data_IF_732165247974
#
_entry.id   IF_732165247974
#
_cell.length_a   1.000
_cell.length_b   1.000
_cell.length_c   1.000
_cell.angle_alpha   90.00
_cell.angle_beta   90.00
_cell.angle_gamma   90.00
#
_symmetry.space_group_name_H-M   'P 1'
#
loop_
_entity.id
_entity.type
_entity.pdbx_description
1 polymer ?
#
# COMPACT_ATOMS: atom_id res chain seq x y z
N UNK A 1 -2.12 14.60 9.19
CA UNK A 1 -2.64 13.41 9.81
C UNK A 1 -2.89 12.95 8.21
N UNK A 2 -2.18 11.67 7.77
CA UNK A 2 -2.80 10.71 6.54
C UNK A 2 -4.08 10.70 6.36
N UNK A 3 -4.38 11.05 5.44
CA UNK A 3 -6.19 10.88 4.73
C UNK A 3 -6.37 9.05 5.01
N UNK A 4 -7.34 9.50 5.50
CA UNK A 4 -7.37 8.17 6.48
C UNK A 4 -9.08 7.59 5.76
N UNK A 5 -9.46 7.72 4.29
CA UNK A 5 -10.46 7.41 3.37
C UNK A 5 -11.15 5.71 4.23
N UNK A 6 -10.83 4.76 4.52
CA UNK A 6 -11.03 3.08 4.61
C UNK A 6 -11.53 2.96 5.86
N UNK A 7 -11.87 4.25 7.04
CA UNK A 7 -12.28 4.03 8.04
C UNK A 7 -13.73 4.52 7.73
N UNK A 8 -13.96 5.44 6.58
CA UNK A 8 -15.30 5.80 6.26
C UNK A 8 -16.04 4.42 5.64
N UNK A 9 -17.12 4.14 5.99
CA UNK A 9 -18.37 2.84 6.21
C UNK A 9 -18.77 2.46 4.61
N UNK A 10 -18.87 3.86 4.04
CA UNK A 10 -18.88 3.01 2.62
C UNK A 10 -18.20 3.00 1.72
N UNK A 11 -16.95 3.55 1.78
CA UNK A 11 -15.83 3.47 1.31
C UNK A 11 -15.16 2.00 1.55
N UNK A 12 -15.27 1.83 2.65
CA UNK A 12 -15.06 0.00 3.06
C UNK A 12 -15.71 -0.83 2.69
N UNK A 13 -16.83 -0.54 2.57
CA UNK A 13 -17.96 -1.51 2.16
C UNK A 13 -17.48 -2.01 0.40
N UNK A 14 -17.35 -0.49 -0.13
CA UNK A 14 -16.79 -0.78 -1.27
C UNK A 14 -15.68 -1.83 -1.75
N UNK A 15 -14.77 -1.25 -1.19
CA UNK A 15 -13.13 -1.97 -1.38
C UNK A 15 -13.68 -3.30 -0.81
N UNK A 16 -14.37 -3.46 0.02
CA UNK A 16 -14.74 -5.00 0.59
C UNK A 16 -15.05 -6.25 -0.31
N UNK A 17 -15.34 -5.38 -2.01
CA UNK A 17 -15.75 -6.24 -3.09
C UNK A 17 -14.61 -6.37 -4.08
N UNK A 18 -13.93 -6.19 -4.11
CA UNK A 18 -12.90 -5.70 -4.77
C UNK A 18 -12.17 -7.12 -5.11
N UNK A 19 -11.30 -7.57 -6.14
CA UNK A 19 -10.85 -8.46 -6.02
C UNK A 19 -9.47 -8.85 -5.22
N UNK A 20 -8.60 -7.60 -5.27
CA UNK A 20 -7.76 -7.43 -4.10
C UNK A 20 -8.11 -7.93 -2.75
N UNK A 21 -9.68 -7.53 -2.15
CA UNK A 21 -9.72 -7.68 -1.10
C UNK A 21 -10.56 -9.03 -1.06
N UNK A 22 -11.26 -9.55 -2.04
CA UNK A 22 -11.85 -11.05 -1.84
C UNK A 22 -10.83 -12.42 -2.38
N UNK A 23 -9.99 -11.84 -2.98
CA UNK A 23 -8.86 -12.93 -3.53
C UNK A 23 -7.59 -12.86 -3.08
N UNK A 24 -7.42 -11.67 -2.31
CA UNK A 24 -5.84 -11.65 -1.95
C UNK A 24 -4.73 -10.77 -2.88
N UNK A 25 -3.87 -11.12 -2.91
CA UNK A 25 -2.37 -11.25 -3.65
C UNK A 25 -2.71 -11.64 -5.39
N UNK A 26 -3.51 -12.86 -5.47
CA UNK A 26 -3.77 -13.12 -6.64
C UNK A 26 -5.03 -12.22 -7.47
N UNK A 27 -5.67 -11.69 -6.62
CA UNK A 27 -6.63 -10.61 -6.83
C UNK A 27 -6.21 -9.41 -7.34
N UNK A 28 -4.70 -9.30 -7.53
CA UNK A 28 -3.97 -7.35 -7.26
C UNK A 28 -3.31 -7.97 -8.74
N UNK A 29 -3.60 -7.20 -9.81
CA UNK A 29 -2.88 -7.42 -11.02
C UNK A 29 -1.38 -7.10 -11.22
N UNK A 30 -0.46 -6.22 -10.32
CA UNK A 30 0.27 -6.18 -10.12
C UNK A 30 1.28 -7.29 -9.41
N UNK A 31 1.01 -8.16 -8.67
CA UNK A 31 1.25 -9.13 -7.78
C UNK A 31 2.22 -9.54 -8.73
N UNK A 32 2.01 -10.40 -9.44
CA UNK A 32 3.19 -10.84 -10.28
C UNK A 32 4.43 -10.65 -10.91
N UNK A 33 4.04 -9.42 -11.25
CA UNK A 33 5.47 -8.40 -11.39
C UNK A 33 6.49 -8.33 -9.93
N UNK A 34 5.49 -7.62 -9.08
CA UNK A 34 5.99 -7.39 -7.23
C UNK A 34 6.51 -8.79 -7.09
N UNK A 35 5.86 -9.98 -7.24
CA UNK A 35 6.64 -11.14 -6.22
C UNK A 35 7.69 -11.71 -7.01
N UNK A 36 8.02 -11.06 -8.17
CA UNK A 36 9.67 -11.08 -8.89
C UNK A 36 10.58 -10.17 -8.47
N UNK A 37 10.35 -9.05 -7.81
CA UNK A 37 11.14 -8.13 -7.19
C UNK A 37 11.40 -8.79 -5.75
N UNK A 38 11.14 -9.42 -5.13
CA UNK A 38 11.04 -10.09 -3.95
C UNK A 38 12.56 -10.99 -3.65
N UNK A 39 13.16 -10.53 -2.16
CA UNK A 39 14.20 -11.69 -2.18
C UNK A 39 13.31 -12.57 -2.04
N UNK A 40 13.99 -13.82 -1.42
CA UNK A 40 13.77 -15.03 -0.56
C UNK A 40 13.60 -14.21 0.98
N UNK A 41 12.63 -15.30 1.02
CA UNK A 41 11.92 -14.51 2.56
C UNK A 41 11.69 -15.35 3.75
N UNK A 42 12.73 -15.94 3.50
CA UNK A 42 12.89 -17.53 4.82
C UNK A 42 14.23 -16.68 5.46
N UNK A 43 13.43 -16.57 6.66
CA UNK A 43 14.32 -15.98 7.99
C UNK A 43 14.07 -14.57 8.16
N UNK A 44 13.64 -14.09 7.03
CA UNK A 44 13.69 -11.90 6.87
C UNK A 44 12.43 -11.77 8.33
N UNK A 45 13.31 -10.50 8.74
CA UNK A 45 12.74 -9.81 9.01
C UNK A 45 11.62 -8.97 8.34
N UNK A 46 10.41 -8.49 8.38
CA UNK A 46 9.85 -7.99 7.32
C UNK A 46 8.67 -7.24 8.07
N UNK A 47 8.41 -5.62 7.68
CA UNK A 47 7.65 -4.99 7.58
C UNK A 47 7.01 -5.03 5.77
N UNK A 48 5.38 -4.56 6.79
CA UNK A 48 4.48 -3.91 5.26
C UNK A 48 3.46 -3.16 5.21
N UNK A 49 3.74 -1.56 4.84
CA UNK A 49 3.34 -0.60 5.01
C UNK A 49 2.66 -0.36 4.40
N UNK A 50 0.92 0.18 5.31
CA UNK A 50 -0.10 0.11 4.97
C UNK A 50 -0.50 -1.28 4.16
N UNK A 51 -0.66 -2.04 5.40
CA UNK A 51 -0.72 -3.63 4.96
C UNK A 51 -1.98 -3.98 5.00
N UNK A 52 -3.48 -2.82 4.71
CA UNK A 52 -4.67 -3.31 4.66
C UNK A 52 -4.93 -4.44 5.24
N UNK A 53 -5.49 -5.58 4.82
CA UNK A 53 -5.62 -6.90 5.23
C UNK A 53 -4.90 -8.26 5.84
N UNK A 54 -3.90 -7.60 5.61
CA UNK A 54 -2.74 -8.30 5.80
C UNK A 54 -2.00 -9.82 4.96
N UNK A 55 -2.70 -9.04 3.64
CA UNK A 55 -2.77 -10.29 2.48
C UNK A 55 -0.94 -10.18 2.77
N UNK A 56 0.20 -9.84 2.80
CA UNK A 56 1.04 -9.84 2.26
C UNK A 56 1.61 -10.26 3.48
N UNK A 57 2.03 -9.21 4.26
CA UNK A 57 2.03 -10.26 5.95
C UNK A 57 2.01 -11.71 6.00
N UNK A 58 0.72 -12.33 5.81
CA UNK A 58 0.47 -13.49 5.71
C UNK A 58 1.21 -14.50 4.22
N UNK A 59 1.17 -14.23 3.29
CA UNK A 59 1.87 -14.51 2.43
C UNK A 59 3.58 -14.43 2.61
N UNK A 60 4.42 -13.78 2.98
CA UNK A 60 5.75 -13.11 3.81
C UNK A 60 6.08 -14.46 4.75
N UNK A 61 4.97 -15.08 5.96
CA UNK A 61 5.25 -15.69 6.96
C UNK A 61 4.76 -17.36 6.03
N UNK A 62 3.63 -17.53 5.22
CA UNK A 62 4.25 -18.56 4.51
C UNK A 62 5.58 -19.05 3.60
N UNK A 63 5.99 -18.13 2.95
CA UNK A 63 7.08 -18.13 2.41
C UNK A 63 8.44 -18.10 3.15
N UNK A 64 8.40 -18.33 4.60
CA UNK A 64 9.14 -18.63 5.58
C UNK A 64 9.81 -17.35 6.18
N UNK A 65 9.02 -15.94 6.53
CA UNK A 65 9.79 -15.17 7.00
C UNK A 65 9.69 -15.14 8.71
N UNK A 66 10.79 -14.89 9.25
CA UNK A 66 11.18 -14.85 10.64
C UNK A 66 9.81 -14.28 11.57
N UNK A 67 9.77 -12.91 11.40
CA UNK A 67 8.56 -12.28 12.29
C UNK A 67 7.85 -11.18 10.70
N UNK A 68 6.82 -10.72 10.66
CA UNK A 68 6.16 -9.87 10.04
C UNK A 68 5.53 -8.86 10.85
N UNK A 69 5.86 -7.46 10.30
CA UNK A 69 5.47 -6.60 11.23
C UNK A 69 4.24 -5.64 9.89
N UNK A 70 2.71 -5.67 10.17
CA UNK A 70 1.84 -5.05 9.09
C UNK A 70 1.39 -3.46 9.93
N UNK A 71 1.79 -2.34 9.15
CA UNK A 71 1.20 -1.10 9.66
C UNK A 71 0.34 -0.53 8.58
N UNK A 72 -0.59 -0.23 9.24
CA UNK A 72 -2.01 0.73 8.51
C UNK A 72 -2.66 1.87 9.47
N UNK A 73 -2.83 2.62 9.05
CA UNK A 73 -3.31 4.35 9.13
C UNK A 73 -5.20 3.79 9.55
N UNK A 74 -5.62 2.99 9.18
CA UNK A 74 -7.03 2.48 9.52
C UNK A 74 -7.49 1.10 10.55
N UNK A 75 -8.23 1.59 11.43
CA UNK A 75 -8.78 0.59 12.13
C UNK A 75 -9.43 -0.98 11.91
N UNK A 76 -10.35 -0.34 10.74
CA UNK A 76 -11.16 -1.20 10.17
C UNK A 76 -10.34 -2.18 8.97
N UNK A 77 -9.21 -1.66 8.58
CA UNK A 77 -8.08 -2.43 7.91
C UNK A 77 -7.19 -3.41 8.88
N UNK A 78 -6.88 -3.25 10.30
CA UNK A 78 -6.22 -3.62 10.73
C UNK A 78 -7.34 -4.59 11.82
N UNK A 79 -8.18 -4.22 12.08
CA UNK A 79 -9.31 -5.30 12.80
C UNK A 79 -9.39 -6.38 11.87
N UNK A 80 -10.01 -5.91 10.52
CA UNK A 80 -9.79 -7.35 9.46
C UNK A 80 -8.68 -8.08 9.46
N UNK A 81 -7.97 -7.77 9.46
CA UNK A 81 -6.27 -8.32 9.08
C UNK A 81 -5.94 -9.07 10.13
N UNK A 82 -6.86 -9.09 11.65
CA UNK A 82 -6.06 -9.77 13.24
C UNK A 82 -7.44 -10.84 12.77
N UNK A 83 -8.26 -10.55 12.47
CA UNK A 83 -9.39 -11.80 11.91
C UNK A 83 -8.81 -12.66 11.12
N UNK A 84 -8.56 -12.67 10.32
CA UNK A 84 -7.99 -13.25 9.22
C UNK A 84 -6.59 -13.85 9.43
N UNK A 85 -5.84 -13.62 10.61
CA UNK A 85 -4.43 -14.22 10.30
C UNK A 85 -4.77 -14.99 12.07
N UNK A 86 -4.11 -15.96 12.13
CA UNK A 86 -3.60 -16.70 13.16
C UNK A 86 -2.16 -17.59 12.81
N UNK A 87 -0.86 -16.50 12.88
CA UNK A 87 0.28 -16.61 13.30
C UNK A 87 0.36 -15.77 14.55
N UNK A 88 1.39 -16.00 15.48
CA UNK A 88 1.64 -15.38 16.58
C UNK A 88 3.16 -15.02 16.31
N UNK A 89 3.35 -14.94 15.01
CA UNK A 89 5.07 -14.62 14.03
C UNK A 89 4.23 -13.10 13.36
N UNK A 90 2.77 -12.73 13.34
CA UNK A 90 2.74 -11.96 12.53
C UNK A 90 2.02 -10.11 13.23
N UNK A 91 2.23 -9.68 13.26
CA UNK A 91 1.64 -8.67 14.39
C UNK A 91 1.37 -7.42 13.76
N UNK A 92 0.22 -6.55 13.95
CA UNK A 92 -0.25 -5.32 13.44
C UNK A 92 -0.16 -4.12 14.32
N UNK A 93 -0.04 -3.52 13.70
CA UNK A 93 0.08 -1.95 14.46
C UNK A 93 -0.33 -0.63 13.59
N UNK A 94 -1.50 0.43 14.65
CA UNK A 94 -1.78 1.49 13.78
C UNK A 94 -0.63 2.22 14.27
N UNK A 95 -0.29 2.67 12.84
CA UNK A 95 0.58 3.99 12.61
C UNK A 95 0.46 4.70 11.61
N UNK A 96 0.10 6.10 11.53
CA UNK A 96 0.90 6.89 10.43
C UNK A 96 1.42 6.84 9.35
N UNK A 97 1.80 6.79 8.64
CA UNK A 97 3.43 6.57 7.73
C UNK A 97 4.14 7.76 7.96
N UNK A 98 3.11 9.03 7.94
CA UNK A 98 3.48 10.32 8.08
C UNK A 98 4.73 10.63 9.35
N UNK A 99 4.48 10.25 10.12
CA UNK A 99 4.82 10.32 11.81
C UNK A 99 5.60 9.08 11.87
N UNK A 100 6.02 7.91 10.78
CA UNK A 100 6.74 6.71 11.31
C UNK A 100 8.22 7.05 12.02
N UNK A 101 8.30 6.19 12.92
CA UNK A 101 9.35 5.94 13.71
C UNK A 101 9.87 4.11 13.88
N UNK A 102 10.80 3.99 12.97
CA UNK A 102 11.27 2.48 12.87
C UNK A 102 12.65 2.59 13.23
N UNK A 103 12.78 0.99 14.53
CA UNK A 103 14.06 0.76 14.41
C UNK A 103 15.39 0.88 13.59
N UNK A 104 16.47 1.68 13.87
CA UNK A 104 17.52 1.23 12.78
C UNK A 104 18.04 -0.15 12.46
N UNK A 105 18.14 -0.30 11.04
CA UNK A 105 19.63 -1.77 10.93
C UNK A 105 17.99 -3.09 11.34
N UNK A 106 16.87 -2.73 11.66
CA UNK A 106 16.06 -3.97 11.58
C UNK A 106 15.23 -4.79 10.26
N UNK A 107 15.18 -4.57 9.82
CA UNK A 107 14.09 -5.34 8.61
C UNK A 107 15.19 -5.78 7.60
N UNK A 108 15.25 -6.81 7.10
CA UNK A 108 15.64 -7.23 5.98
C UNK A 108 14.81 -7.02 4.73
N UNK A 109 13.44 -6.55 4.82
CA UNK A 109 12.83 -6.30 3.58
C UNK A 109 11.95 -5.51 4.11
N UNK A 110 11.46 -3.76 3.78
CA UNK A 110 10.33 -3.49 3.62
C UNK A 110 9.43 -3.55 2.31
N UNK A 111 8.49 -3.32 2.79
CA UNK A 111 7.54 -3.45 1.48
C UNK A 111 6.29 -2.57 2.08
N UNK A 112 5.45 -2.33 0.81
CA UNK A 112 4.49 -1.66 0.42
C UNK A 112 3.78 -1.84 -1.00
N UNK A 113 1.94 -2.02 -0.65
CA UNK A 113 1.56 -2.24 -1.71
C UNK A 113 0.73 -0.87 -1.96
N UNK A 114 0.35 0.18 -2.79
CA UNK A 114 -0.60 0.56 -3.41
C UNK A 114 -0.86 1.88 -1.93
N UNK A 115 0.35 2.56 -0.85
CA UNK A 115 -0.03 2.94 0.11
C UNK A 115 0.80 4.49 0.02
N UNK A 116 1.94 4.55 -0.51
CA UNK A 116 2.64 5.34 -0.67
C UNK A 116 2.03 6.69 -1.43
N UNK A 117 1.21 6.73 -2.27
CA UNK A 117 0.57 8.26 -2.79
C UNK A 117 -0.20 8.77 -1.65
N UNK A 118 -0.67 8.44 -0.84
CA UNK A 118 -1.59 8.63 0.10
C UNK A 118 -0.28 9.51 1.34
N UNK A 119 0.90 9.63 1.10
CA UNK A 119 1.86 10.33 2.23
C UNK A 119 2.38 11.78 1.28
N UNK A 120 2.22 12.40 1.96
CA UNK A 120 2.62 14.13 1.77
C UNK A 120 4.40 14.11 1.54
N UNK A 121 4.91 13.37 2.79
CA UNK A 121 6.60 14.01 2.82
C UNK A 121 7.14 12.43 2.52
N UNK A 122 7.25 11.83 1.46
CA UNK A 122 7.39 10.96 1.10
C UNK A 122 9.32 11.20 1.08
N UNK A 123 9.87 11.85 1.01
CA UNK A 123 10.71 11.81 1.52
C UNK A 123 11.68 12.20 2.80
N UNK A 124 11.12 12.17 3.56
CA UNK A 124 11.35 12.14 5.40
C UNK A 124 10.88 10.11 5.89
N UNK A 125 9.62 10.17 5.02
CA UNK A 125 9.73 8.44 5.12
C UNK A 125 10.07 7.68 4.44
N UNK A 126 11.07 7.86 2.97
CA UNK A 126 12.11 7.19 2.23
C UNK A 126 13.55 6.92 3.29
N UNK A 127 13.65 8.36 4.32
CA UNK A 127 14.79 8.43 4.91
C UNK A 127 14.81 7.32 6.15
N UNK A 128 13.23 7.50 6.66
CA UNK A 128 13.39 6.61 7.81
C UNK A 128 13.27 5.02 7.46
N UNK A 129 12.36 4.51 6.14
CA UNK A 129 12.65 3.51 5.50
C UNK A 129 14.45 3.24 5.23
N UNK A 130 15.04 3.80 4.77
CA UNK A 130 16.48 3.59 4.59
C UNK A 130 17.24 3.24 5.71
N UNK A 131 17.22 3.89 6.59
CA UNK A 131 17.58 3.68 7.94
C UNK A 131 17.04 2.47 8.76
N UNK A 132 16.05 2.40 8.72
CA UNK A 132 15.53 0.75 9.28
C UNK A 132 15.90 -0.21 8.24
N UNK A 133 16.39 -0.51 7.22
CA UNK A 133 16.77 -1.04 6.76
C UNK A 133 18.60 -2.00 7.15
N UNK A 134 18.74 -3.23 7.07
CA UNK A 134 19.77 -3.60 7.08
C UNK A 134 20.52 -3.34 6.33
N UNK A 135 22.37 -3.43 6.26
CA UNK A 135 22.97 -3.37 5.28
C UNK A 135 22.29 -4.92 4.36
N UNK A 136 22.14 -4.83 2.63
CA UNK A 136 22.03 -5.35 2.07
C UNK A 136 20.04 -5.67 1.80
N UNK A 137 19.34 -4.66 2.77
CA UNK A 137 17.99 -5.02 2.95
C UNK A 137 17.35 -4.61 1.97
N UNK A 138 15.97 -4.85 1.44
CA UNK A 138 15.61 -4.30 0.31
C UNK A 138 14.24 -3.99 0.43
N UNK A 139 13.64 -2.61 -0.36
CA UNK A 139 12.46 -1.73 -0.37
C UNK A 139 12.01 -1.97 -1.78
N UNK A 140 10.68 -2.99 -1.48
CA UNK A 140 10.01 -3.12 -2.57
C UNK A 140 8.46 -2.74 -2.65
N UNK A 141 8.32 -1.65 -3.47
CA UNK A 141 6.83 -0.85 -3.66
C UNK A 141 6.28 -1.37 -5.00
N UNK A 142 4.75 -0.83 -4.84
CA UNK A 142 3.69 -0.49 -5.61
C UNK A 142 3.26 1.25 -5.55
N UNK A 143 3.11 1.97 -6.20
CA UNK A 143 2.65 3.31 -6.24
C UNK A 143 1.60 3.57 -7.44
N UNK A 144 0.68 3.89 -7.35
CA UNK A 144 -0.20 4.79 -8.40
C UNK A 144 0.49 5.79 -9.56
N UNK A 145 0.33 5.24 -10.52
CA UNK A 145 1.22 5.84 -11.73
C UNK A 145 0.32 7.45 -11.58
N UNK A 146 1.32 8.89 -11.64
CA UNK A 146 0.97 9.64 -11.37
C UNK A 146 -0.16 10.38 -12.85
N UNK A 147 -0.07 9.73 -13.77
CA UNK A 147 -1.52 9.56 -15.01
C UNK A 147 -2.94 9.90 -14.33
N UNK A 148 -2.99 8.80 -13.23
CA UNK A 148 -4.24 8.78 -12.67
C UNK A 148 -4.59 9.81 -11.64
N UNK A 149 -3.29 10.61 -11.12
CA UNK A 149 -3.47 11.20 -9.86
C UNK A 149 -3.39 13.14 -9.94
N UNK A 150 -2.95 13.14 -11.48
CA UNK A 150 -2.02 14.66 -12.46
C UNK A 150 -3.74 15.22 -13.19
N UNK A 151 -4.36 14.46 -13.49
CA UNK A 151 -5.56 15.86 -14.13
C UNK A 151 -6.31 16.47 -12.77
N UNK A 152 -6.76 17.45 -13.46
CA UNK A 152 -7.56 18.46 -12.46
C UNK A 152 -8.76 17.92 -12.27
N UNK A 153 -9.24 17.02 -13.04
CA UNK A 153 -10.82 16.67 -12.93
C UNK A 153 -10.55 15.18 -13.78
N UNK A 154 -10.72 14.01 -12.63
CA UNK A 154 -10.18 12.98 -12.40
C UNK A 154 -11.64 12.13 -13.33
N UNK A 155 -11.13 11.60 -14.75
CA UNK A 155 -12.35 11.33 -15.89
C UNK A 155 -12.02 10.59 -16.83
N UNK A 156 -12.71 10.04 -17.43
CA UNK A 156 -12.65 9.95 -18.74
C UNK A 156 -13.81 10.52 -19.77
N UNK A 157 -12.88 11.57 -20.56
CA UNK A 157 -13.56 12.34 -21.75
C UNK A 157 -14.25 11.52 -22.77
N UNK A 158 -15.51 11.75 -22.91
CA UNK A 158 -16.22 11.20 -24.54
C UNK A 158 -15.72 12.32 -25.36
N UNK A 159 -15.35 12.23 -26.69
CA UNK A 159 -16.18 13.16 -27.95
C UNK A 159 -17.34 13.05 -28.26
N UNK A 160 -17.73 13.58 -29.54
CA UNK A 160 -18.88 13.77 -30.52
C UNK A 160 -18.57 12.31 -30.89
N UNK A 161 -17.52 11.60 -31.26
CA UNK A 161 -17.64 10.47 -32.21
C UNK A 161 -17.70 9.09 -30.99
N UNK A 162 -17.87 9.27 -29.59
CA UNK A 162 -17.80 8.47 -28.91
C UNK A 162 -16.26 7.74 -27.99
N UNK A 163 -15.40 8.33 -28.58
CA UNK A 163 -14.04 7.78 -28.36
C UNK A 163 -13.59 8.25 -26.75
N UNK A 164 -13.01 7.70 -26.52
CA UNK A 164 -12.74 8.30 -24.80
C UNK A 164 -11.12 8.62 -24.57
N UNK A 165 -11.07 9.07 -24.03
CA UNK A 165 -9.63 9.66 -23.81
C UNK A 165 -9.22 9.77 -22.01
N UNK A 166 -8.30 9.70 -21.41
CA UNK A 166 -7.94 10.45 -20.39
C UNK A 166 -6.82 11.60 -20.48
N UNK A 167 -7.38 12.70 -19.96
CA UNK A 167 -7.02 13.85 -19.86
C UNK A 167 -5.82 14.20 -18.79
N UNK A 168 -4.67 14.51 -19.56
CA UNK A 168 -3.19 14.14 -18.52
C UNK A 168 -3.23 15.63 -18.35
N UNK A 169 -3.41 16.50 -17.80
CA UNK A 169 -3.17 17.91 -17.62
C UNK A 169 -2.46 18.15 -16.19
N UNK A 170 -1.56 19.28 -15.88
CA UNK A 170 -0.74 19.04 -14.59
C UNK A 170 0.38 17.66 -14.23
N UNK A 171 0.54 16.72 -15.22
CA UNK A 171 1.39 15.84 -14.51
C UNK A 171 2.64 16.62 -14.07
N UNK A 172 3.07 17.67 -14.46
CA UNK A 172 4.30 17.77 -13.47
C UNK A 172 4.11 18.80 -12.76
N UNK A 173 2.82 19.11 -12.16
CA UNK A 173 3.09 19.74 -11.22
C UNK A 173 2.89 18.99 -9.75
N UNK A 174 3.66 19.59 -8.89
CA UNK A 174 3.72 18.85 -7.41
C UNK A 174 2.20 19.53 -6.91
N UNK A 175 1.92 18.25 -6.80
CA UNK A 175 0.58 18.30 -5.93
C UNK A 175 0.04 17.61 -4.78
N UNK A 176 -0.33 18.35 -3.73
CA UNK A 176 -0.64 17.77 -2.36
C UNK A 176 -1.65 16.83 -2.68
N UNK A 177 -1.66 15.46 -2.17
CA UNK A 177 -2.46 14.46 -2.87
C UNK A 177 -4.03 14.60 -2.04
N UNK A 178 -4.80 15.48 -3.42
CA UNK A 178 -6.14 14.80 -3.44
C UNK A 178 -6.78 13.94 -3.21
N UNK A 179 -7.86 13.60 -2.16
CA UNK A 179 -8.38 12.56 -1.91
C UNK A 179 -8.81 11.82 -3.30
N UNK A 180 -8.41 11.04 -3.55
CA UNK A 180 -8.84 10.04 -4.98
C UNK A 180 -9.85 9.13 -4.64
N UNK A 181 -10.82 9.57 -4.52
CA UNK A 181 -12.67 8.96 -4.52
C UNK A 181 -12.27 8.21 -5.39
N UNK A 182 -12.22 6.72 -5.49
CA UNK A 182 -13.03 6.04 -6.56
C UNK A 182 -14.22 6.15 -6.64
N UNK A 183 -14.65 6.51 -7.90
CA UNK A 183 -15.90 6.83 -8.13
C UNK A 183 -16.45 5.31 -9.10
N UNK A 184 -17.02 4.29 -8.00
CA UNK A 184 -18.07 3.13 -8.81
C UNK A 184 -18.34 3.98 -9.44
N UNK A 185 -18.40 3.36 -10.63
CA UNK A 185 -19.49 2.98 -11.90
C UNK A 185 -20.42 1.57 -11.77
#
# INVERSE_FOLDING_TARGET
MAQNIYDNPAFFAGYAQLNRSTQGLNGAPEWPSIAKMLPDLHDLNVIDLGCGYGWFCRYAREQGAREVKGIDVSAKMLAKANEMTDDSKISYCREDLEQLKLPENNYDLVYSSLALHYVVNLSALFDTIFRSLKPGGKFVFSAEHPIFSAPIQQGWLTDDKGQRSWPVNHYQAEATASPIGWQTE
#
